data_IF_785790869913
#
_entry.id   IF_785790869913
#
_cell.length_a   1.000
_cell.length_b   1.000
_cell.length_c   1.000
_cell.angle_alpha   90.00
_cell.angle_beta   90.00
_cell.angle_gamma   90.00
#
_symmetry.space_group_name_H-M   'P 1'
#
loop_
_entity.id
_entity.type
_entity.pdbx_description
1 polymer ?
#
# COMPACT_ATOMS: atom_id res chain seq x y z
N UNK A 1 18.23 -10.17 -11.38
CA UNK A 1 16.82 -10.08 -10.75
C UNK A 1 16.55 -11.53 -10.67
N UNK A 2 15.44 -11.89 -10.09
CA UNK A 2 15.14 -13.10 -9.73
C UNK A 2 13.16 -13.19 -9.78
N UNK A 3 12.72 -14.13 -10.50
CA UNK A 3 11.04 -14.19 -10.83
C UNK A 3 10.45 -14.74 -9.53
N UNK A 4 10.12 -14.01 -8.58
CA UNK A 4 8.99 -14.94 -7.48
C UNK A 4 7.80 -13.85 -7.42
N UNK A 5 6.73 -14.72 -6.72
CA UNK A 5 5.24 -14.54 -6.38
C UNK A 5 5.45 -13.11 -5.21
N UNK A 6 4.86 -12.24 -5.32
CA UNK A 6 4.60 -10.94 -4.41
C UNK A 6 4.60 -11.73 -2.23
N UNK A 7 4.12 -12.41 -2.50
CA UNK A 7 4.02 -13.62 -1.29
C UNK A 7 5.90 -13.85 -1.31
N UNK A 8 6.27 -14.44 -1.89
CA UNK A 8 7.34 -14.88 -1.52
C UNK A 8 8.62 -13.47 -1.42
N UNK A 9 8.27 -12.56 -2.16
CA UNK A 9 8.82 -11.27 -2.23
C UNK A 9 8.70 -10.65 -0.59
N UNK A 10 7.67 -10.79 -0.01
CA UNK A 10 7.63 -10.58 1.16
C UNK A 10 8.28 -11.26 2.26
N UNK A 11 8.11 -12.42 2.17
CA UNK A 11 9.08 -13.69 2.70
C UNK A 11 10.62 -13.43 2.68
N UNK A 12 10.97 -13.04 1.88
CA UNK A 12 12.59 -12.78 1.04
C UNK A 12 13.05 -11.49 1.85
N UNK A 13 11.92 -10.39 1.89
CA UNK A 13 12.22 -9.08 2.61
C UNK A 13 12.18 -9.21 4.00
N UNK A 14 11.64 -9.87 4.70
CA UNK A 14 10.98 -10.27 5.91
C UNK A 14 12.93 -11.35 6.73
N UNK A 15 13.10 -12.19 5.60
CA UNK A 15 14.50 -12.89 5.83
C UNK A 15 15.64 -12.30 5.73
N UNK A 16 14.98 -11.54 4.74
CA UNK A 16 16.95 -10.86 4.41
C UNK A 16 17.35 -9.51 5.84
N UNK A 17 16.26 -9.14 6.13
CA UNK A 17 16.23 -8.03 7.36
C UNK A 17 16.39 -8.66 8.80
N UNK A 18 15.48 -9.96 9.26
CA UNK A 18 16.14 -10.67 9.97
C UNK A 18 17.89 -11.63 10.09
N UNK A 19 18.08 -11.45 9.58
CA UNK A 19 19.55 -11.92 9.08
C UNK A 19 20.45 -10.74 8.98
N UNK A 20 20.21 -9.74 8.61
CA UNK A 20 21.09 -8.35 8.92
C UNK A 20 20.52 -7.84 9.93
N UNK A 21 20.04 -7.89 10.59
CA UNK A 21 19.33 -7.44 11.88
C UNK A 21 18.55 -8.22 13.17
N UNK A 22 19.43 -8.27 14.28
CA UNK A 22 19.32 -9.43 15.03
C UNK A 22 17.34 -8.78 16.11
N UNK A 23 17.54 -7.54 15.89
CA UNK A 23 16.47 -6.54 16.77
C UNK A 23 15.26 -6.67 15.67
N UNK A 24 15.29 -7.26 14.50
CA UNK A 24 14.13 -7.77 13.69
C UNK A 24 13.15 -8.30 14.08
N UNK A 25 12.12 -8.16 14.48
CA UNK A 25 10.82 -9.38 15.60
C UNK A 25 9.58 -9.64 14.51
N UNK A 26 9.13 -10.70 14.85
CA UNK A 26 8.10 -10.62 13.85
C UNK A 26 6.84 -11.32 15.00
N UNK A 27 5.74 -10.58 14.81
CA UNK A 27 4.82 -10.40 15.91
C UNK A 27 3.64 -10.63 15.30
N UNK A 28 2.25 -11.44 15.46
CA UNK A 28 0.96 -11.78 14.92
C UNK A 28 0.48 -12.63 15.26
N UNK A 29 -0.86 -13.14 14.60
CA UNK A 29 -1.72 -14.27 14.96
C UNK A 29 -1.43 -14.91 13.64
N UNK A 30 -1.26 -16.28 13.87
CA UNK A 30 -0.43 -17.27 13.32
C UNK A 30 0.26 -17.52 12.33
N UNK A 31 1.27 -16.38 12.65
CA UNK A 31 2.58 -16.14 11.53
C UNK A 31 4.03 -16.86 12.02
N UNK A 32 3.55 -17.56 12.92
CA UNK A 32 4.60 -18.70 13.26
C UNK A 32 4.45 -19.90 12.40
N UNK A 33 4.29 -21.26 13.27
CA UNK A 33 4.08 -22.49 13.03
C UNK A 33 3.31 -22.78 11.51
N UNK A 34 2.02 -21.67 11.52
CA UNK A 34 1.59 -21.91 10.88
C UNK A 34 1.89 -21.09 9.32
N UNK A 35 2.97 -20.08 9.67
CA UNK A 35 3.46 -19.05 8.65
C UNK A 35 2.85 -17.97 8.32
N UNK A 36 1.67 -17.28 8.96
CA UNK A 36 0.34 -16.51 8.36
C UNK A 36 -0.19 -17.10 7.76
N UNK A 37 -2.06 -16.42 7.58
CA UNK A 37 -3.09 -16.87 6.50
C UNK A 37 -2.73 -16.75 5.05
N UNK A 38 -1.42 -16.31 4.44
CA UNK A 38 -1.24 -15.65 3.47
C UNK A 38 -0.14 -16.39 3.26
N UNK A 39 0.71 -17.15 4.28
CA UNK A 39 1.73 -18.14 3.95
C UNK A 39 2.87 -17.33 3.69
N UNK A 40 2.75 -15.60 4.21
CA UNK A 40 4.18 -14.94 3.90
C UNK A 40 5.28 -14.86 4.98
N UNK A 41 4.89 -15.38 6.24
CA UNK A 41 5.84 -15.69 7.38
C UNK A 41 6.28 -16.90 7.14
N UNK A 42 5.87 -17.82 6.03
CA UNK A 42 6.45 -19.16 5.87
C UNK A 42 7.85 -19.67 6.05
N UNK A 43 8.19 -20.59 7.12
CA UNK A 43 9.75 -21.34 7.26
C UNK A 43 10.15 -20.14 8.10
N UNK A 44 10.32 -19.08 8.58
CA UNK A 44 10.73 -18.11 9.56
C UNK A 44 10.88 -18.12 10.90
N UNK A 45 10.11 -19.26 10.90
CA UNK A 45 9.91 -19.94 12.54
C UNK A 45 11.47 -20.56 12.96
N UNK A 46 11.16 -21.87 11.72
CA UNK A 46 12.71 -22.43 11.69
C UNK A 46 13.66 -22.03 11.42
N UNK A 47 14.13 -20.81 10.89
CA UNK A 47 15.38 -20.32 10.35
C UNK A 47 15.52 -19.23 11.68
N UNK A 48 14.84 -18.52 12.14
CA UNK A 48 15.11 -17.58 13.37
C UNK A 48 14.53 -17.71 14.40
N UNK A 49 13.96 -19.10 15.22
CA UNK A 49 13.30 -19.73 16.39
C UNK A 49 12.31 -18.55 16.89
N UNK A 50 11.44 -19.02 17.99
CA UNK A 50 10.07 -18.63 19.20
C UNK A 50 10.82 -17.35 19.64
N UNK A 51 12.22 -17.09 19.45
CA UNK A 51 12.62 -16.08 20.53
C UNK A 51 11.96 -14.44 19.18
N UNK A 52 11.93 -14.79 18.01
CA UNK A 52 12.14 -13.39 16.65
C UNK A 52 10.85 -13.80 15.88
N UNK A 53 9.92 -14.65 15.93
CA UNK A 53 8.88 -15.25 15.29
C UNK A 53 7.93 -15.36 16.18
N UNK A 54 6.79 -14.65 17.04
CA UNK A 54 6.26 -15.05 17.94
C UNK A 54 4.63 -14.97 17.27
N UNK A 55 3.64 -15.95 17.23
CA UNK A 55 2.45 -16.01 17.51
C UNK A 55 1.78 -15.15 19.15
N UNK A 56 0.75 -14.31 18.27
CA UNK A 56 0.12 -13.63 19.57
C UNK A 56 -1.08 -14.47 20.15
N UNK A 57 -2.11 -14.00 21.10
CA UNK A 57 -3.37 -14.02 21.13
C UNK A 57 -3.86 -13.21 19.80
N UNK A 58 -5.56 -13.18 19.49
CA UNK A 58 -6.02 -12.30 19.03
C UNK A 58 -6.92 -11.16 19.52
N UNK A 59 -5.58 -10.20 19.61
CA UNK A 59 -5.88 -8.95 20.65
C UNK A 59 -5.23 -7.91 19.68
N UNK A 60 -5.58 -7.55 18.44
CA UNK A 60 -4.88 -6.64 18.01
C UNK A 60 -4.46 -4.76 18.81
N UNK A 61 -5.24 -4.80 19.93
CA UNK A 61 -4.90 -3.46 20.15
C UNK A 61 -3.90 -3.97 21.30
N UNK A 62 -3.60 -5.26 21.78
CA UNK A 62 -2.39 -5.88 22.93
C UNK A 62 -0.99 -5.87 21.87
N UNK A 63 -1.40 -6.65 20.93
CA UNK A 63 -0.23 -6.92 19.97
C UNK A 63 0.45 -4.88 19.29
N UNK A 64 -0.21 -4.06 18.71
CA UNK A 64 -0.04 -2.92 18.75
C UNK A 64 0.75 -2.51 19.54
N UNK A 65 0.13 -2.31 20.78
CA UNK A 65 0.84 -1.66 22.03
C UNK A 65 2.24 -2.64 22.58
N UNK A 66 1.98 -3.90 22.39
CA UNK A 66 3.47 -4.49 22.55
C UNK A 66 4.70 -3.93 21.65
N UNK A 67 4.18 -3.87 20.30
CA UNK A 67 5.26 -3.45 19.16
C UNK A 67 5.54 -2.52 19.53
N UNK A 68 5.15 -1.34 19.72
CA UNK A 68 5.26 0.02 20.24
C UNK A 68 6.36 0.20 21.23
N UNK A 69 5.75 -0.61 22.29
CA UNK A 69 6.88 -0.26 23.38
C UNK A 69 8.25 -1.73 23.23
N UNK A 70 8.13 -2.78 22.58
CA UNK A 70 8.70 -3.12 22.04
C UNK A 70 10.22 -2.04 21.24
N UNK A 71 9.84 -1.74 20.39
CA UNK A 71 10.42 -0.79 19.45
C UNK A 71 11.17 0.34 20.16
N UNK A 72 10.12 1.24 21.40
CA UNK A 72 10.52 2.26 22.07
C UNK A 72 12.15 1.61 23.17
N UNK A 73 11.96 0.24 23.28
CA UNK A 73 12.91 -0.55 24.43
C UNK A 73 14.46 -0.86 23.27
N UNK A 74 14.42 -0.46 22.07
CA UNK A 74 15.30 -0.82 20.94
C UNK A 74 14.92 -2.44 20.36
N UNK A 75 14.23 -2.69 19.99
CA UNK A 75 13.36 -3.79 19.61
C UNK A 75 12.69 -3.07 17.49
N UNK A 76 12.93 -3.67 16.77
CA UNK A 76 12.45 -3.21 15.44
C UNK A 76 11.17 -4.14 15.13
N UNK A 77 10.35 -4.25 15.52
CA UNK A 77 9.03 -5.33 15.50
C UNK A 77 8.56 -5.09 14.11
N UNK A 78 7.90 -6.18 13.60
CA UNK A 78 7.33 -6.36 12.02
C UNK A 78 6.28 -6.84 12.32
N UNK A 79 5.06 -6.39 12.32
CA UNK A 79 4.01 -6.98 13.16
C UNK A 79 2.74 -6.84 11.88
N UNK A 80 2.02 -8.09 11.89
CA UNK A 80 0.79 -8.57 10.81
C UNK A 80 -0.06 -7.87 11.72
N UNK A 81 -1.15 -7.85 11.47
CA UNK A 81 -2.81 -7.64 11.52
C UNK A 81 -3.27 -8.73 10.35
N UNK A 82 -3.82 -9.42 10.43
CA UNK A 82 -4.07 -10.33 9.67
C UNK A 82 -5.43 -9.82 8.29
N UNK A 83 -5.94 -8.88 8.83
CA UNK A 83 -6.69 -8.05 7.76
C UNK A 83 -6.92 -6.73 8.59
N UNK A 84 -7.01 -6.27 6.91
CA UNK A 84 -6.84 -4.35 7.65
C UNK A 84 -8.23 -3.75 8.38
N UNK A 85 -9.72 -4.61 8.21
CA UNK A 85 -10.54 -4.83 8.60
C UNK A 85 -10.21 -4.38 10.31
N UNK A 86 -9.37 -5.02 10.84
CA UNK A 86 -8.81 -5.24 12.32
C UNK A 86 -8.24 -4.58 12.67
N UNK A 87 -7.43 -3.12 11.76
CA UNK A 87 -6.85 -1.97 12.14
C UNK A 87 -7.23 -0.97 13.17
N UNK A 88 -9.25 -1.26 12.96
CA UNK A 88 -9.92 -0.25 13.75
C UNK A 88 -9.44 -0.28 15.77
N UNK A 89 -9.18 -2.04 15.61
CA UNK A 89 -8.96 -2.05 17.54
C UNK A 89 -7.56 -2.16 17.44
N UNK A 90 -6.26 -1.63 16.58
CA UNK A 90 -5.10 -1.56 16.93
C UNK A 90 -4.94 0.26 17.02
N UNK A 91 -5.64 1.11 16.62
CA UNK A 91 -5.75 2.51 16.07
C UNK A 91 -5.49 3.42 17.69
N UNK A 92 -5.49 3.08 18.59
CA UNK A 92 -5.14 3.52 19.82
C UNK A 92 -3.51 3.85 19.46
N UNK A 93 -2.99 2.63 19.76
CA UNK A 93 -1.37 2.27 19.62
C UNK A 93 -0.56 2.74 18.74
N UNK A 94 -1.45 2.71 17.41
CA UNK A 94 -0.74 3.20 15.86
C UNK A 94 -0.60 5.13 15.95
N UNK A 95 -1.96 5.52 16.25
CA UNK A 95 -2.58 6.79 16.04
C UNK A 95 -1.53 7.72 17.21
N UNK A 96 -1.90 7.14 18.62
CA UNK A 96 -1.40 8.06 19.54
C UNK A 96 -0.27 8.10 20.00
N UNK A 97 0.34 6.65 20.12
CA UNK A 97 1.25 6.07 20.84
C UNK A 97 2.18 6.10 19.43
N UNK A 98 2.38 5.14 18.49
CA UNK A 98 3.09 5.08 17.44
C UNK A 98 4.00 6.56 17.14
N UNK A 99 2.51 6.95 16.17
CA UNK A 99 2.64 8.16 14.97
C UNK A 99 3.37 9.38 15.95
N UNK A 100 3.46 9.92 17.53
CA UNK A 100 3.10 10.64 17.57
C UNK A 100 4.49 11.19 18.21
N UNK A 101 5.14 10.04 19.22
CA UNK A 101 5.88 9.19 20.10
C UNK A 101 7.09 10.42 19.39
N UNK A 102 7.75 10.54 18.36
CA UNK A 102 9.21 11.07 18.22
C UNK A 102 8.66 12.85 18.20
N UNK A 103 7.11 13.37 17.93
CA UNK A 103 7.25 14.56 17.94
C UNK A 103 6.90 14.93 19.94
N UNK A 104 6.17 14.10 20.52
CA UNK A 104 6.07 14.16 21.89
C UNK A 104 7.12 13.96 22.52
N UNK A 105 7.98 13.26 22.02
CA UNK A 105 9.41 13.08 23.44
C UNK A 105 10.88 14.03 22.79
N UNK A 106 9.81 15.45 21.82
CA UNK A 106 10.75 16.17 21.21
C UNK A 106 12.02 15.72 20.40
N UNK A 107 12.21 14.54 19.51
CA UNK A 107 13.66 13.89 18.56
C UNK A 107 13.89 12.68 19.58
N UNK A 108 14.14 13.08 20.66
CA UNK A 108 14.74 11.74 21.68
C UNK A 108 14.15 10.32 21.58
N UNK A 109 13.38 10.14 21.15
CA UNK A 109 13.20 8.74 21.09
C UNK A 109 12.41 8.66 19.84
N UNK A 110 12.01 7.23 18.92
CA UNK A 110 11.03 7.13 17.93
C UNK A 110 10.56 5.80 18.11
N UNK A 111 9.28 5.62 17.23
CA UNK A 111 9.24 3.86 17.23
C UNK A 111 9.14 3.26 15.82
N UNK A 112 10.83 2.68 15.49
CA UNK A 112 11.03 2.30 14.58
C UNK A 112 10.40 0.71 14.19
N UNK A 113 8.67 0.77 13.56
CA UNK A 113 8.10 -0.67 13.68
C UNK A 113 7.66 -0.57 12.54
N UNK A 114 6.96 -1.82 11.60
CA UNK A 114 6.63 -1.61 10.94
C UNK A 114 5.24 -2.40 11.17
N UNK A 115 3.94 -1.82 10.33
CA UNK A 115 2.65 -2.63 10.90
C UNK A 115 2.18 -3.37 9.13
N UNK A 116 2.34 -4.19 8.99
CA UNK A 116 1.69 -5.06 7.63
C UNK A 116 0.52 -5.57 8.31
N UNK A 117 -0.54 -5.17 6.89
CA UNK A 117 -2.15 -5.86 7.18
C UNK A 117 -2.45 -5.78 5.39
N UNK A 118 -3.08 -6.94 5.08
CA UNK A 118 -3.63 -6.92 3.84
C UNK A 118 -5.05 -6.22 3.82
N UNK A 119 -5.45 -5.60 2.35
CA UNK A 119 -6.55 -5.10 2.35
C UNK A 119 -7.40 -5.69 1.33
N UNK A 120 -8.56 -4.99 0.43
CA UNK A 120 -8.65 -4.95 -0.64
C UNK A 120 -10.37 -6.25 -1.14
N UNK A 121 -10.38 -6.07 -1.96
CA UNK A 121 -11.60 -6.96 -2.40
C UNK A 121 -11.66 -8.31 -3.25
N UNK A 122 -12.42 -8.86 -4.02
CA UNK A 122 -11.88 -9.74 -5.12
C UNK A 122 -11.75 -11.17 -4.91
N UNK A 123 -12.21 -11.77 -3.34
CA UNK A 123 -12.27 -12.94 -3.19
C UNK A 123 -13.03 -13.31 -2.49
N UNK A 124 -14.49 -12.74 -2.76
CA UNK A 124 -16.04 -12.65 -1.94
C UNK A 124 -15.35 -12.74 -0.73
N UNK A 125 -14.77 -11.94 0.01
CA UNK A 125 -14.48 -11.96 2.05
C UNK A 125 -15.43 -11.49 2.31
N UNK A 126 -16.78 -10.63 1.54
CA UNK A 126 -17.83 -9.78 2.35
C UNK A 126 -17.19 -9.02 2.64
N UNK A 127 -18.12 -7.79 3.70
CA UNK A 127 -17.71 -6.09 4.25
C UNK A 127 -17.20 -6.43 4.88
N UNK A 128 -16.50 -7.20 5.92
CA UNK A 128 -15.90 -7.20 6.94
C UNK A 128 -14.02 -7.78 6.48
N UNK A 129 -13.55 -8.04 5.80
CA UNK A 129 -12.77 -8.78 5.42
C UNK A 129 -12.36 -8.15 4.43
N UNK A 130 -12.54 -6.86 3.57
CA UNK A 130 -12.27 -6.72 2.12
C UNK A 130 -12.41 -4.57 2.13
N UNK A 131 -11.84 -4.00 3.28
CA UNK A 131 -12.24 -2.44 3.77
C UNK A 131 -10.78 -2.70 2.74
N UNK A 132 -10.49 -1.31 2.35
CA UNK A 132 -9.68 -0.03 1.83
C UNK A 132 -9.68 0.86 2.74
N UNK A 133 -8.94 1.06 4.08
CA UNK A 133 -8.68 2.22 5.53
C UNK A 133 -7.63 2.52 4.83
N UNK A 134 -6.58 2.72 3.95
CA UNK A 134 -5.49 2.90 3.54
C UNK A 134 -5.54 5.09 4.17
N UNK A 135 -6.65 5.21 3.61
CA UNK A 135 -6.59 6.98 3.59
C UNK A 135 -6.77 7.37 5.12
N UNK A 136 -7.13 6.56 6.39
CA UNK A 136 -7.19 6.77 7.23
C UNK A 136 -6.19 6.97 7.80
N UNK A 137 -5.22 5.91 7.46
CA UNK A 137 -3.61 6.17 8.17
C UNK A 137 -2.52 6.76 7.44
N UNK A 138 -3.18 7.18 6.27
CA UNK A 138 -2.37 8.54 5.19
C UNK A 138 -2.86 9.53 6.12
N UNK A 139 -4.11 9.63 6.61
CA UNK A 139 -4.08 11.07 7.05
C UNK A 139 -3.51 11.26 8.85
N UNK A 140 -2.95 10.42 8.92
CA UNK A 140 -2.27 10.92 10.32
C UNK A 140 -0.96 10.97 10.26
N UNK A 141 -0.28 12.11 11.17
CA UNK A 141 0.78 12.61 10.89
C UNK A 141 1.55 11.78 11.67
N UNK A 142 2.79 11.70 11.21
CA UNK A 142 4.18 10.74 12.22
C UNK A 142 3.96 9.60 11.43
N UNK A 143 3.10 8.99 10.66
CA UNK A 143 2.93 7.61 10.13
C UNK A 143 3.62 8.14 8.49
N UNK A 144 4.52 6.83 8.33
CA UNK A 144 4.39 6.61 6.74
C UNK A 144 3.51 5.47 6.33
N UNK A 145 2.99 5.59 5.22
CA UNK A 145 1.95 4.91 4.65
C UNK A 145 2.39 4.30 3.15
N UNK A 146 2.48 2.90 3.13
CA UNK A 146 3.35 2.28 1.44
C UNK A 146 1.91 1.31 1.22
N UNK A 147 2.03 0.90 -0.23
CA UNK A 147 0.66 -0.16 -0.76
C UNK A 147 1.75 0.10 -1.76
N UNK A 148 2.55 -1.35 -2.18
CA UNK A 148 3.04 -2.16 -3.17
C UNK A 148 1.87 -2.75 -4.16
N UNK A 149 2.22 -2.97 -5.77
CA UNK A 149 1.79 -2.98 -6.40
C UNK A 149 2.45 -4.23 -7.52
N UNK A 150 3.86 -4.50 -7.35
CA UNK A 150 4.59 -5.56 -8.25
C UNK A 150 5.22 -6.07 -6.63
N UNK A 151 6.12 -7.54 -7.35
CA UNK A 151 6.79 -7.68 -6.51
C UNK A 151 8.15 -7.62 -5.84
N UNK A 152 8.81 -6.52 -7.09
CA UNK A 152 9.81 -5.38 -6.65
C UNK A 152 9.72 -4.57 -5.91
N UNK A 153 8.64 -3.90 -6.32
CA UNK A 153 7.88 -3.04 -4.64
C UNK A 153 7.47 -3.81 -3.15
N UNK A 154 6.63 -5.01 -3.69
CA UNK A 154 7.01 -5.39 -2.03
C UNK A 154 8.71 -5.25 -1.28
N UNK A 155 9.62 -6.25 -2.50
CA UNK A 155 10.16 -6.74 -1.62
C UNK A 155 11.37 -5.33 -1.17
N UNK A 156 11.06 -4.26 -2.05
CA UNK A 156 11.89 -3.18 -1.54
C UNK A 156 11.20 -2.49 -0.54
N UNK A 157 10.10 -1.87 -0.67
CA UNK A 157 9.49 -1.26 0.46
C UNK A 157 9.42 -1.32 1.40
N UNK A 158 9.43 -3.14 1.69
CA UNK A 158 9.37 -3.89 2.87
C UNK A 158 10.67 -3.80 3.52
N UNK A 159 11.75 -3.86 3.02
CA UNK A 159 13.25 -3.53 3.18
C UNK A 159 13.54 -1.67 3.96
N UNK A 160 13.05 -1.48 3.16
CA UNK A 160 12.88 0.21 3.25
C UNK A 160 12.06 0.82 4.33
N UNK A 161 10.88 -0.01 4.71
CA UNK A 161 9.82 0.50 5.66
C UNK A 161 10.74 -0.48 7.29
N UNK A 162 11.08 -1.79 6.91
CA UNK A 162 11.87 -2.20 8.13
C UNK A 162 12.99 -0.86 8.59
N UNK A 163 13.84 -0.84 7.49
CA UNK A 163 14.83 0.45 7.72
C UNK A 163 15.29 1.83 8.50
N UNK A 164 13.61 1.93 8.17
CA UNK A 164 12.93 3.05 8.57
C UNK A 164 13.08 3.72 10.30
N UNK A 165 13.37 4.98 10.90
CA UNK A 165 13.24 5.24 12.13
C UNK A 165 11.73 5.46 12.56
N UNK A 166 10.71 5.68 11.96
CA UNK A 166 9.50 5.98 12.67
C UNK A 166 8.49 5.01 12.07
N UNK A 167 7.41 5.09 12.57
CA UNK A 167 6.11 4.33 12.17
C UNK A 167 6.02 3.73 10.62
N UNK A 168 5.83 2.56 10.13
CA UNK A 168 5.57 2.73 8.61
C UNK A 168 4.27 1.38 8.59
N UNK A 169 3.19 2.02 8.19
CA UNK A 169 1.65 0.66 7.68
C UNK A 169 2.28 0.10 6.29
N UNK A 170 2.31 -0.65 5.99
CA UNK A 170 2.91 -1.38 4.77
C UNK A 170 1.73 -2.83 4.39
N UNK A 171 0.67 -1.91 3.44
CA UNK A 171 -0.46 -2.08 2.96
C UNK A 171 -0.13 -3.24 1.64
N UNK A 172 -0.22 -4.44 2.24
CA UNK A 172 -0.55 -5.28 1.18
C UNK A 172 -1.89 -5.51 0.78
N UNK A 173 -1.61 -5.97 -0.79
CA UNK A 173 -3.13 -6.11 -1.60
C UNK A 173 -3.59 -8.02 -1.80
N UNK A 174 -4.29 -8.46 -0.98
CA UNK A 174 -4.96 -10.14 -1.12
C UNK A 174 -4.54 -10.37 -2.60
N UNK A 175 -5.18 -10.22 -3.47
CA UNK A 175 -5.32 -10.68 -4.88
C UNK A 175 -3.63 -10.63 -5.49
N UNK A 176 -2.83 -9.80 -4.78
CA UNK A 176 -2.02 -9.51 -5.37
C UNK A 176 -0.46 -11.08 -5.04
N UNK A 177 -0.89 -11.45 -3.86
CA UNK A 177 0.02 -12.19 -3.18
C UNK A 177 0.69 -13.44 -3.85
N UNK A 178 -0.43 -14.09 -4.93
CA UNK A 178 -0.24 -14.99 -6.31
C UNK A 178 0.35 -14.66 -7.34
N UNK A 179 0.71 -13.41 -7.59
CA UNK A 179 1.22 -12.59 -8.75
C UNK A 179 2.62 -12.66 -8.68
N UNK A 180 3.14 -13.36 -9.92
CA UNK A 180 4.60 -13.22 -10.04
C UNK A 180 4.92 -12.03 -10.64
N UNK A 181 6.75 -11.89 -10.65
CA UNK A 181 7.72 -10.26 -11.27
C UNK A 181 8.11 -10.60 -10.54
N UNK A 182 9.67 -9.79 -11.77
CA UNK A 182 10.90 -9.59 -11.62
C UNK A 182 11.30 -8.88 -10.07
N UNK A 183 12.29 -9.70 -9.30
CA UNK A 183 12.99 -8.71 -8.09
C UNK A 183 14.45 -8.13 -8.50
N UNK A 184 14.71 -7.07 -8.49
CA UNK A 184 15.80 -6.64 -8.20
C UNK A 184 16.43 -6.68 -7.03
N UNK A 185 16.87 -6.99 -6.12
CA UNK A 185 17.87 -7.43 -5.00
C UNK A 185 18.92 -6.50 -4.33
N UNK A 186 19.41 -5.95 -5.46
CA UNK A 186 20.27 -4.75 -5.78
C UNK A 186 19.95 -3.40 -5.72
N UNK A 187 18.42 -2.97 -5.79
CA UNK A 187 18.22 -2.00 -6.31
C UNK A 187 17.09 -1.24 -4.49
N UNK A 188 17.82 -0.16 -4.32
CA UNK A 188 16.75 0.23 -2.76
C UNK A 188 15.23 1.17 -3.72
N UNK A 189 14.08 1.23 -3.10
CA UNK A 189 13.12 1.49 -3.54
C UNK A 189 12.58 2.56 -2.32
N UNK A 190 13.51 3.65 -2.86
CA UNK A 190 12.69 4.81 -1.27
C UNK A 190 11.51 4.92 -0.75
N UNK A 191 10.95 5.03 0.58
CA UNK A 191 9.66 5.55 0.10
C UNK A 191 9.62 7.31 0.37
N UNK A 192 8.36 6.86 -0.47
CA UNK A 192 8.13 8.62 -1.06
C UNK A 192 8.41 8.72 -2.45
N UNK A 193 9.05 8.02 -3.37
CA UNK A 193 9.11 7.78 -4.61
C UNK A 193 7.67 7.10 -5.50
N UNK A 194 7.19 7.86 -6.74
CA UNK A 194 6.47 7.27 -7.08
C UNK A 194 7.60 6.46 -8.32
N UNK A 195 6.85 5.37 -9.55
CA UNK A 195 7.37 5.22 -10.20
C UNK A 195 6.18 5.31 -11.71
N UNK A 196 6.58 5.84 -12.50
CA UNK A 196 6.59 5.63 -14.29
C UNK A 196 6.66 4.31 -14.77
N UNK A 197 5.17 3.49 -14.67
CA UNK A 197 5.36 2.23 -15.44
C UNK A 197 4.91 2.54 -16.49
N UNK A 198 4.76 3.03 -17.40
CA UNK A 198 4.15 3.45 -18.90
C UNK A 198 4.19 5.19 -18.97
N UNK A 199 5.21 5.51 -20.00
CA UNK A 199 5.16 6.70 -20.70
C UNK A 199 4.23 6.86 -21.49
N UNK A 200 3.69 8.24 -21.63
CA UNK A 200 2.21 8.56 -22.13
C UNK A 200 2.37 10.00 -22.33
N UNK A 201 1.68 10.99 -23.45
CA UNK A 201 1.67 12.24 -23.49
C UNK A 201 0.15 12.58 -23.31
N UNK A 202 -0.63 11.84 -23.67
CA UNK A 202 -2.42 12.41 -23.57
C UNK A 202 -3.08 12.37 -22.43
N UNK A 203 -2.40 11.59 -21.07
CA UNK A 203 -3.60 11.90 -19.78
C UNK A 203 -2.29 11.12 -18.83
N UNK A 204 -2.14 11.76 -17.29
CA UNK A 204 -1.83 10.97 -16.62
C UNK A 204 -2.89 10.11 -15.71
N UNK A 205 -2.75 8.87 -15.26
CA UNK A 205 -3.26 8.06 -14.37
C UNK A 205 -2.66 7.96 -13.47
N UNK A 206 -2.74 8.19 -12.05
CA UNK A 206 -2.16 8.22 -10.87
C UNK A 206 -3.06 6.93 -10.39
N UNK A 207 -2.16 5.96 -9.75
CA UNK A 207 -2.85 4.80 -8.86
C UNK A 207 -1.68 4.38 -8.46
N UNK A 208 -2.15 3.01 -7.20
CA UNK A 208 -1.29 2.44 -6.35
C UNK A 208 -2.18 1.02 -6.44
N UNK A 209 -1.27 0.58 -5.68
CA UNK A 209 -1.38 -1.31 -5.60
C UNK A 209 -2.06 -1.95 -6.34
N UNK A 210 -3.28 -2.64 -6.07
CA UNK A 210 -3.89 -4.00 -7.38
C UNK A 210 -4.37 -2.72 -8.30
N UNK A 211 -4.89 -1.97 -8.28
CA UNK A 211 -6.00 -1.03 -9.58
C UNK A 211 -4.60 -0.42 -10.58
N UNK A 212 -3.39 -0.81 -9.88
CA UNK A 212 -2.11 -0.42 -11.06
C UNK A 212 -2.23 -1.24 -12.17
N UNK A 213 -2.76 -2.52 -12.10
CA UNK A 213 -2.59 -3.43 -12.94
C UNK A 213 -3.59 -3.29 -13.92
N UNK A 214 -5.10 -2.75 -13.38
CA UNK A 214 -6.01 -2.36 -14.04
C UNK A 214 -5.82 -1.23 -15.15
N UNK A 215 -4.81 0.10 -14.62
CA UNK A 215 -4.70 0.44 -15.01
C UNK A 215 -3.79 0.54 -16.42
N UNK A 216 -3.05 -0.46 -16.43
CA UNK A 216 -2.07 -0.97 -17.10
C UNK A 216 -2.43 -1.95 -18.34
N UNK A 217 -3.93 -2.14 -17.79
CA UNK A 217 -4.74 -2.91 -19.04
C UNK A 217 -5.84 -1.98 -20.02
N UNK A 218 -6.11 -1.26 -19.27
CA UNK A 218 -7.26 -0.18 -19.76
C UNK A 218 -6.12 0.51 -21.02
N UNK A 219 -4.66 1.19 -20.56
CA UNK A 219 -3.31 2.20 -21.31
C UNK A 219 -3.23 1.04 -21.94
N UNK A 220 -3.46 -0.11 -22.63
CA UNK A 220 -3.23 -1.04 -23.75
C UNK A 220 -4.89 -1.27 -24.33
N UNK A 221 -5.95 -0.98 -24.19
CA UNK A 221 -7.02 -0.45 -24.80
C UNK A 221 -7.09 0.70 -25.19
N UNK A 222 -6.55 2.05 -24.09
CA UNK A 222 -6.78 3.38 -24.71
C UNK A 222 -5.46 3.62 -25.84
N UNK A 223 -4.44 2.90 -26.11
CA UNK A 223 -3.61 2.71 -27.40
C UNK A 223 -3.84 2.45 -28.49
N UNK A 224 -4.79 1.45 -28.45
CA UNK A 224 -5.60 0.57 -29.83
C UNK A 224 -6.51 2.17 -30.63
N UNK A 225 -6.81 3.24 -29.07
CA UNK A 225 -8.17 3.62 -29.73
C UNK A 225 -7.08 5.22 -29.58
N UNK A 226 -5.50 5.43 -29.52
CA UNK A 226 -4.91 6.59 -29.64
C UNK A 226 -4.70 7.16 -28.99
N UNK A 227 -4.62 7.00 -27.84
CA UNK A 227 -4.54 7.59 -26.46
C UNK A 227 -3.75 6.78 -26.05
N UNK A 228 -2.70 7.81 -25.14
CA UNK A 228 -1.25 7.37 -24.51
C UNK A 228 -1.47 7.78 -23.40
N UNK A 229 -1.73 7.03 -22.53
CA UNK A 229 -1.67 7.22 -20.93
C UNK A 229 -0.43 6.94 -20.37
N UNK A 230 0.26 8.02 -19.66
CA UNK A 230 1.39 7.68 -19.00
C UNK A 230 0.37 7.05 -17.00
N UNK A 231 1.15 6.03 -17.25
CA UNK A 231 0.12 5.23 -15.93
C UNK A 231 2.13 5.53 -14.58
N UNK A 232 1.03 6.16 -13.67
CA UNK A 232 2.64 6.41 -12.34
C UNK A 232 1.76 5.47 -11.00
N UNK A 233 2.41 4.81 -10.62
CA UNK A 233 2.34 4.27 -9.57
C UNK A 233 2.82 4.91 -8.02
N UNK A 234 2.17 5.12 -7.35
CA UNK A 234 2.61 5.93 -6.32
C UNK A 234 3.21 5.31 -5.11
N UNK A 235 3.19 4.34 -5.25
CA UNK A 235 4.01 3.22 -4.44
C UNK A 235 3.83 3.54 -2.59
N UNK A 236 4.13 5.12 -2.00
CA UNK A 236 3.72 5.14 -1.14
C UNK A 236 2.63 6.40 -0.72
N UNK A 237 1.32 6.53 -0.18
CA UNK A 237 0.58 6.91 0.04
C UNK A 237 0.84 8.62 0.66
N UNK A 238 1.62 8.24 2.15
CA UNK A 238 1.94 9.04 3.02
C UNK A 238 3.57 8.88 3.31
N UNK A 239 4.49 10.04 3.16
CA UNK A 239 4.02 11.01 1.89
C UNK A 239 4.00 10.39 0.28
N UNK A 240 3.23 11.01 -0.07
CA UNK A 240 3.05 10.77 -1.36
C UNK A 240 3.84 11.54 -2.25
N UNK A 241 4.40 11.14 -3.48
CA UNK A 241 5.26 11.87 -4.54
C UNK A 241 4.39 12.72 -5.44
N UNK A 242 4.09 13.74 -5.13
CA UNK A 242 3.49 14.99 -5.84
C UNK A 242 4.66 15.59 -6.58
N UNK A 243 5.70 15.80 -6.90
CA UNK A 243 6.52 16.23 -7.58
C UNK A 243 6.20 15.56 -8.89
N UNK A 244 6.48 14.30 -9.08
CA UNK A 244 6.46 13.12 -10.13
C UNK A 244 4.90 13.24 -10.48
N UNK A 245 3.77 13.18 -9.96
CA UNK A 245 2.34 13.23 -10.87
C UNK A 245 2.83 15.11 -10.99
N UNK A 246 2.93 15.93 -10.67
CA UNK A 246 2.65 17.28 -10.90
C UNK A 246 3.56 17.70 -12.90
N UNK A 247 4.65 16.96 -12.31
CA UNK A 247 5.60 16.77 -13.31
C UNK A 247 5.21 16.03 -14.69
N UNK A 248 4.64 15.00 -14.25
CA UNK A 248 3.16 14.11 -15.58
C UNK A 248 2.28 14.98 -15.98
N UNK A 249 1.52 15.81 -15.19
CA UNK A 249 -0.07 17.05 -15.41
C UNK A 249 0.62 18.03 -16.25
N UNK A 250 1.95 18.71 -16.20
CA UNK A 250 2.90 19.55 -17.04
C UNK A 250 2.88 19.30 -18.35
N UNK A 251 2.90 18.02 -18.70
CA UNK A 251 3.01 17.37 -19.89
C UNK A 251 1.73 17.04 -20.76
N UNK A 252 0.86 16.11 -20.02
CA UNK A 252 -0.13 15.96 -20.34
C UNK A 252 -1.02 16.28 -20.02
N UNK A 253 -1.59 17.41 -19.58
CA UNK A 253 -2.72 18.47 -19.37
C UNK A 253 -4.05 17.93 -18.78
N UNK A 254 -4.28 16.47 -18.40
CA UNK A 254 -5.28 16.21 -18.17
C UNK A 254 -4.53 14.77 -16.68
N UNK A 255 -5.57 14.63 -15.80
CA UNK A 255 -5.59 13.50 -14.69
C UNK A 255 -6.49 12.71 -14.46
N UNK A 256 -6.51 11.23 -14.50
CA UNK A 256 -7.61 10.79 -14.00
C UNK A 256 -6.89 9.72 -12.98
N UNK A 257 -7.31 10.02 -11.48
CA UNK A 257 -7.32 9.50 -10.32
C UNK A 257 -7.41 7.96 -10.48
N UNK A 258 -6.94 6.73 -10.04
CA UNK A 258 -7.70 5.70 -9.62
C UNK A 258 -7.51 4.73 -8.69
N UNK A 259 -8.01 4.21 -7.61
CA UNK A 259 -7.55 4.11 -6.28
C UNK A 259 -9.07 2.47 -5.86
N UNK A 260 -9.08 1.47 -5.57
CA UNK A 260 -9.81 0.17 -4.81
C UNK A 260 -10.79 0.87 -4.01
N UNK A 261 -10.19 1.70 -3.29
CA UNK A 261 -11.40 2.28 -1.99
C UNK A 261 -12.33 3.48 -2.38
N UNK A 262 -13.49 3.15 -1.57
CA UNK A 262 -14.30 4.12 -1.95
C UNK A 262 -14.03 4.95 -2.22
N UNK A 263 -14.56 5.85 -3.14
CA UNK A 263 -14.30 7.22 -3.52
C UNK A 263 -14.52 8.47 -3.05
N UNK A 264 -15.57 8.40 -2.40
CA UNK A 264 -15.91 9.43 -0.99
C UNK A 264 -14.69 9.25 -0.15
N UNK A 265 -13.50 10.80 0.22
CA UNK A 265 -13.10 10.89 1.75
C UNK A 265 -11.68 9.61 1.22
N UNK A 266 -11.45 8.94 -0.16
CA UNK A 266 -10.42 8.08 -0.53
C UNK A 266 -9.02 9.22 -0.79
N UNK A 267 -7.88 8.35 -0.96
CA UNK A 267 -6.37 8.92 -1.19
C UNK A 267 -6.83 9.77 -2.34
N UNK A 268 -7.35 9.55 -3.16
CA UNK A 268 -7.65 10.38 -4.83
C UNK A 268 -8.20 12.06 -4.13
N UNK A 269 -8.65 11.88 -3.14
CA UNK A 269 -9.32 13.53 -2.66
C UNK A 269 -8.30 14.38 -2.80
N UNK A 270 -6.95 13.67 -2.30
CA UNK A 270 -5.92 14.72 -1.69
C UNK A 270 -5.13 14.61 -3.11
N UNK A 271 -5.24 13.47 -3.74
CA UNK A 271 -4.16 14.23 -5.02
C UNK A 271 -4.76 15.09 -5.99
N UNK A 272 -6.25 15.34 -6.22
CA UNK A 272 -7.41 16.24 -6.45
C UNK A 272 -6.88 17.18 -6.46
N UNK A 273 -7.06 17.62 -4.75
CA UNK A 273 -7.12 18.74 -3.96
C UNK A 273 -5.60 19.67 -4.82
N UNK A 274 -4.62 19.03 -4.35
CA UNK A 274 -3.32 19.00 -4.37
C UNK A 274 -2.80 19.66 -5.60
N UNK A 275 -3.58 18.93 -6.90
CA UNK A 275 -3.59 19.12 -8.32
C UNK A 275 -3.82 20.53 -8.76
N UNK A 276 -5.20 20.77 -7.87
CA UNK A 276 -5.91 21.48 -8.07
C UNK A 276 -5.36 23.04 -7.18
N UNK A 277 -4.75 23.14 -6.26
CA UNK A 277 -3.85 23.34 -5.68
C UNK A 277 -2.65 24.42 -6.47
N UNK A 278 -1.85 23.43 -7.04
CA UNK A 278 -0.58 23.42 -7.18
C UNK A 278 -0.25 23.64 -9.21
N UNK A 279 -1.57 22.66 -9.54
CA UNK A 279 -1.23 22.29 -10.47
C UNK A 279 -2.47 22.82 -11.49
N UNK A 280 -3.47 23.44 -11.31
CA UNK A 280 -5.02 24.53 -11.59
C UNK A 280 -4.48 24.65 -13.15
N UNK A 281 -3.52 25.54 -13.17
CA UNK A 281 -3.20 26.56 -14.77
C UNK A 281 -2.67 25.21 -15.72
N UNK A 282 -2.25 24.00 -15.37
CA UNK A 282 -1.97 22.72 -16.28
C UNK A 282 -3.17 22.40 -16.76
N UNK A 283 -4.42 22.14 -16.19
CA UNK A 283 -5.57 21.49 -16.24
C UNK A 283 -6.12 21.66 -17.77
N UNK A 284 -6.34 21.08 -18.45
CA UNK A 284 -7.44 21.25 -19.97
C UNK A 284 -8.53 20.64 -19.50
N UNK A 285 -8.63 19.69 -18.49
CA UNK A 285 -9.97 19.04 -18.16
C UNK A 285 -10.17 19.15 -16.65
N UNK A 286 -11.19 18.29 -15.91
CA UNK A 286 -11.20 18.15 -14.47
C UNK A 286 -10.53 17.26 -14.03
N UNK A 287 -9.81 16.88 -12.70
CA UNK A 287 -9.23 15.93 -12.53
C UNK A 287 -10.54 14.62 -12.26
N UNK A 288 -10.78 13.60 -12.85
CA UNK A 288 -11.61 12.44 -11.90
C UNK A 288 -10.91 11.39 -11.55
N UNK A 289 -12.09 10.65 -10.88
CA UNK A 289 -11.55 9.82 -9.84
C UNK A 289 -12.69 8.63 -9.98
N UNK A 290 -11.85 7.97 -10.16
CA UNK A 290 -12.20 6.13 -10.36
C UNK A 290 -12.39 5.45 -8.76
N UNK A 291 -12.99 5.05 -8.03
CA UNK A 291 -13.26 4.44 -7.20
C UNK A 291 -14.41 3.97 -6.82
N UNK A 292 -13.94 2.58 -5.44
CA UNK A 292 -15.66 2.14 -5.59
C UNK A 292 -16.25 3.05 -5.02
N UNK A 293 -17.74 2.22 -5.52
CA UNK A 293 -18.89 3.65 -4.56
C UNK A 293 -19.15 2.84 -3.32
N UNK A 294 -19.86 3.93 -2.67
CA UNK A 294 -20.03 4.67 -1.29
C UNK A 294 -20.99 3.47 -0.69
N UNK A 295 -20.45 2.48 -0.82
CA UNK A 295 -21.36 0.84 -0.01
C UNK A 295 -20.30 -0.20 0.44
N UNK A 296 -20.89 -0.82 1.51
CA UNK A 296 -19.97 -2.37 2.04
C UNK A 296 -19.52 -2.76 0.58
N UNK A 297 -18.54 -3.66 0.52
CA UNK A 297 -18.11 -4.65 -0.51
C UNK A 297 -19.20 -6.12 -0.28
N UNK A 298 -19.40 -5.97 -1.30
CA UNK A 298 -20.88 -7.25 -1.67
C UNK A 298 -20.05 -8.73 -1.41
N UNK A 299 -20.63 -9.83 -1.02
CA UNK A 299 -20.18 -10.84 -0.56
C UNK A 299 -20.11 -11.80 -2.24
N UNK A 300 -21.38 -11.57 -2.73
CA UNK A 300 -21.86 -12.57 -3.91
C UNK A 300 -20.74 -11.52 -5.44
N UNK A 301 -20.40 -13.21 -6.18
CA UNK A 301 -19.39 -12.59 -6.71
C UNK A 301 -19.63 -11.69 -7.93
N UNK A 302 -20.96 -11.67 -8.45
CA UNK A 302 -21.75 -11.02 -9.21
C UNK A 302 -21.77 -9.60 -9.15
N UNK A 303 -22.32 -9.62 -7.89
CA UNK A 303 -22.06 -7.59 -7.32
C UNK A 303 -20.88 -6.90 -6.54
N UNK A 304 -19.55 -8.23 -6.27
CA UNK A 304 -18.53 -7.73 -6.21
C UNK A 304 -17.61 -7.28 -7.27
N UNK A 305 -17.93 -7.88 -8.83
CA UNK A 305 -17.56 -7.49 -9.72
C UNK A 305 -17.45 -6.04 -10.61
N UNK A 306 -18.93 -5.67 -10.10
CA UNK A 306 -19.14 -4.47 -10.11
C UNK A 306 -18.81 -3.25 -9.01
N UNK A 307 -18.56 -4.03 -7.71
CA UNK A 307 -18.34 -3.02 -7.17
C UNK A 307 -16.75 -2.64 -7.18
N UNK A 308 -15.94 -3.01 -7.56
CA UNK A 308 -14.45 -2.96 -7.78
C UNK A 308 -14.35 -2.48 -9.61
N UNK A 309 -13.00 -1.67 -9.15
CA UNK A 309 -12.79 -0.96 -10.22
C UNK A 309 -12.38 -1.65 -11.22
N UNK A 310 -12.95 -1.23 -12.67
CA UNK A 310 -12.74 -2.23 -14.05
C UNK A 310 -12.06 -1.26 -14.84
N UNK A 311 -11.45 -1.35 -15.98
CA UNK A 311 -10.95 -1.37 -16.98
C UNK A 311 -11.88 -0.64 -17.87
N UNK A 312 -12.90 -0.73 -17.90
CA UNK A 312 -14.17 0.07 -18.88
C UNK A 312 -14.70 1.27 -17.82
N UNK A 313 -14.20 0.94 -16.66
CA UNK A 313 -14.38 2.33 -15.99
C UNK A 313 -13.30 3.42 -16.10
N UNK A 314 -12.31 2.66 -16.10
CA UNK A 314 -10.56 3.61 -16.21
C UNK A 314 -10.94 3.98 -17.60
N UNK A 315 -11.39 3.39 -18.56
CA UNK A 315 -11.09 4.12 -20.22
C UNK A 315 -12.18 4.57 -20.27
N UNK A 316 -13.81 4.94 -19.92
CA UNK A 316 -14.49 5.65 -19.60
C UNK A 316 -14.25 6.79 -19.31
N UNK A 317 -13.78 6.93 -17.82
CA UNK A 317 -13.03 8.28 -16.85
C UNK A 317 -11.86 8.74 -17.83
N UNK A 318 -11.29 8.46 -18.74
CA UNK A 318 -9.91 8.95 -19.87
C UNK A 318 -10.35 9.41 -21.13
N UNK A 319 -11.43 8.92 -21.48
CA UNK A 319 -12.15 9.16 -22.70
C UNK A 319 -13.16 10.34 -22.23
N UNK A 320 -13.53 10.27 -21.12
CA UNK A 320 -14.20 11.83 -20.93
C UNK A 320 -13.02 13.06 -20.77
N UNK A 321 -12.16 13.02 -19.98
CA UNK A 321 -11.45 14.13 -20.42
C UNK A 321 -10.38 14.49 -21.46
N UNK A 322 -10.43 13.45 -22.24
CA UNK A 322 -10.05 13.68 -23.59
C UNK A 322 -10.91 14.37 -24.35
N UNK A 323 -12.25 14.22 -24.00
CA UNK A 323 -13.32 14.68 -25.21
C UNK A 323 -13.46 16.22 -24.76
#
# INVERSE_FOLDING_TARGET
MTEMKFTQAINQALRDAMTEDASVMLLGEDIAAAGGSFKATRDLLDEFGAARVRDTPISEASLASLAVGAAMTGARPVVEIMFMDFITLAMDALVNQAAKARFMFGGRTSVPMVLRTPHGGGLSAGPQHSQCLEAWLAHIPGLKVVCPATPDDAYGLLRSAIDDPDPVVFIEHKAMYGRKGQVDKSRAVPLGKANVLRQGGDVTVVTYGATVHTCLQAAGQLSEAGIEAEIIDLRTLQPWDAETVLASLRRTHRVVIVHEAVQAFGVGAEIAARIADEGFDELDAPVLRVGAPFMPVPFARSLEAQYMVNVDRVCAAVKRVMA
#
